data_IF_930301175650
#
_entry.id   IF_930301175650
#
_cell.length_a   1.000
_cell.length_b   1.000
_cell.length_c   1.000
_cell.angle_alpha   90.00
_cell.angle_beta   90.00
_cell.angle_gamma   90.00
#
_symmetry.space_group_name_H-M   'P 1'
#
loop_
_entity.id
_entity.type
_entity.pdbx_description
1 polymer ?
#
# COMPACT_ATOMS: atom_id res chain seq x y z
N UNK A 1 -34.21 -7.11 7.17
CA UNK A 1 -34.05 -8.66 7.09
C UNK A 1 -32.57 -8.55 7.14
N UNK A 2 -31.89 -9.07 8.40
CA UNK A 2 -30.22 -8.85 9.00
C UNK A 2 -30.15 -9.47 7.13
N UNK A 3 -28.85 -8.55 6.84
CA UNK A 3 -27.51 -8.40 6.09
C UNK A 3 -26.70 -9.62 6.46
N UNK A 4 -26.59 -11.06 5.55
CA UNK A 4 -25.57 -11.89 6.00
C UNK A 4 -24.44 -11.48 5.95
N UNK A 5 -23.75 -12.13 6.88
CA UNK A 5 -22.54 -11.18 7.24
C UNK A 5 -21.39 -11.76 6.40
N UNK A 6 -20.75 -10.89 5.38
CA UNK A 6 -20.31 -11.65 4.19
C UNK A 6 -19.02 -11.83 4.96
N UNK A 7 -18.85 -13.60 5.66
CA UNK A 7 -17.43 -13.83 5.96
C UNK A 7 -16.67 -14.19 5.09
N UNK A 8 -15.41 -14.51 5.38
CA UNK A 8 -13.97 -14.39 3.99
C UNK A 8 -14.25 -15.96 3.21
N UNK A 9 -14.69 -16.85 4.15
CA UNK A 9 -14.97 -17.62 3.79
C UNK A 9 -15.98 -17.57 2.57
N UNK A 10 -17.14 -17.41 2.82
CA UNK A 10 -18.45 -17.12 1.93
C UNK A 10 -17.52 -15.54 0.48
N UNK A 11 -16.84 -14.73 1.11
CA UNK A 11 -16.50 -14.07 -0.40
C UNK A 11 -15.78 -14.49 -1.04
N UNK A 12 -14.52 -15.37 -0.58
CA UNK A 12 -13.85 -16.37 -1.34
C UNK A 12 -14.66 -17.47 -2.30
N UNK A 13 -15.73 -18.14 -1.78
CA UNK A 13 -16.39 -18.84 -2.79
C UNK A 13 -17.56 -18.08 -3.55
N UNK A 14 -17.45 -16.68 -3.51
CA UNK A 14 -18.34 -15.91 -4.62
C UNK A 14 -17.44 -16.47 -5.94
N UNK A 15 -18.08 -16.62 -6.66
CA UNK A 15 -17.26 -17.78 -7.82
C UNK A 15 -16.64 -16.54 -8.94
N UNK A 16 -15.54 -17.05 -9.16
CA UNK A 16 -14.44 -15.61 -9.70
C UNK A 16 -13.61 -15.57 -8.79
N UNK A 17 -14.27 -15.01 -7.21
CA UNK A 17 -13.54 -14.15 -6.31
C UNK A 17 -11.80 -15.05 -6.34
N UNK A 18 -11.89 -16.23 -5.43
CA UNK A 18 -10.46 -16.50 -5.13
C UNK A 18 -9.49 -16.95 -6.33
N UNK A 19 -10.31 -17.01 -7.84
CA UNK A 19 -9.46 -17.20 -9.13
C UNK A 19 -8.77 -15.77 -9.43
N UNK A 20 -8.95 -14.63 -9.34
CA UNK A 20 -8.50 -13.63 -9.25
C UNK A 20 -7.44 -13.19 -8.15
N UNK A 21 -8.23 -13.13 -6.82
CA UNK A 21 -7.63 -12.77 -5.50
C UNK A 21 -6.00 -13.20 -5.63
N UNK A 22 -6.12 -15.00 -5.35
CA UNK A 22 -4.82 -15.65 -4.49
C UNK A 22 -3.98 -14.88 -5.82
N UNK A 23 -3.88 -15.19 -7.00
CA UNK A 23 -3.07 -14.91 -8.63
C UNK A 23 -2.51 -13.44 -8.13
N UNK A 24 -3.10 -12.52 -7.98
CA UNK A 24 -2.92 -10.90 -7.45
C UNK A 24 -2.05 -10.49 -6.25
N UNK A 25 -2.38 -11.59 -4.90
CA UNK A 25 -1.84 -11.78 -3.85
C UNK A 25 -0.60 -12.14 -3.98
N UNK A 26 -0.07 -13.64 -5.08
CA UNK A 26 0.95 -14.14 -5.11
C UNK A 26 1.60 -12.73 -5.83
N UNK A 27 1.48 -12.14 -6.95
CA UNK A 27 1.86 -11.10 -7.72
C UNK A 27 2.57 -10.44 -6.36
N UNK A 28 1.84 -9.56 -5.22
CA UNK A 28 1.73 -9.11 -4.64
C UNK A 28 3.23 -8.85 -4.00
N UNK A 29 3.36 -10.67 -3.57
CA UNK A 29 4.55 -10.63 -2.59
C UNK A 29 5.65 -10.70 -3.51
N UNK A 30 5.78 -10.73 -4.97
CA UNK A 30 6.35 -10.59 -5.74
C UNK A 30 6.97 -8.91 -5.64
N UNK A 31 5.77 -8.19 -5.59
CA UNK A 31 5.90 -6.30 -5.66
C UNK A 31 7.25 -6.13 -4.61
N UNK A 32 6.22 -6.73 -3.06
CA UNK A 32 7.17 -6.51 -1.83
C UNK A 32 8.19 -7.01 -1.94
N UNK A 33 9.37 -8.37 -2.77
CA UNK A 33 10.26 -8.03 -3.11
C UNK A 33 11.30 -7.08 -3.59
N UNK A 34 10.80 -6.54 -4.59
CA UNK A 34 11.21 -5.93 -5.90
C UNK A 34 12.51 -5.26 -4.96
N UNK A 35 12.01 -3.99 -4.53
CA UNK A 35 12.82 -2.45 -3.93
C UNK A 35 13.81 -3.39 -2.91
N UNK A 36 14.05 -4.20 -2.30
CA UNK A 36 14.87 -4.97 -1.28
C UNK A 36 15.76 -5.56 -2.42
N UNK A 37 14.90 -6.21 -2.89
CA UNK A 37 15.92 -7.07 -4.16
C UNK A 37 16.64 -6.22 -4.49
N UNK A 38 16.43 -5.03 -5.08
CA UNK A 38 17.17 -4.61 -6.01
C UNK A 38 18.41 -3.87 -5.18
N UNK A 39 18.36 -3.69 -4.25
CA UNK A 39 18.77 -3.17 -2.45
C UNK A 39 19.98 -3.88 -2.79
N UNK A 40 20.00 -5.33 -2.38
CA UNK A 40 20.68 -6.51 -2.69
C UNK A 40 21.80 -6.79 -3.67
N UNK A 41 21.01 -6.46 -4.74
CA UNK A 41 21.92 -6.51 -6.06
C UNK A 41 22.80 -5.63 -6.25
N UNK A 42 22.38 -4.71 -6.13
CA UNK A 42 23.35 -3.73 -6.63
C UNK A 42 24.37 -3.32 -5.54
N UNK A 43 23.98 -3.40 -4.06
CA UNK A 43 25.03 -3.80 -3.17
C UNK A 43 26.10 -4.51 -3.54
N UNK A 44 25.94 -5.48 -3.83
CA UNK A 44 26.58 -6.68 -3.92
C UNK A 44 27.41 -6.59 -5.47
N UNK A 45 26.96 -6.09 -6.25
CA UNK A 45 28.03 -5.31 -7.36
C UNK A 45 28.95 -4.22 -7.53
N UNK A 46 28.22 -3.02 -6.43
CA UNK A 46 28.94 -2.13 -6.11
C UNK A 46 29.80 -1.85 -4.53
N UNK A 47 29.57 -2.55 -3.58
CA UNK A 47 29.87 -2.61 -2.39
C UNK A 47 29.26 -1.23 -1.76
N UNK A 48 28.24 -0.29 -2.11
CA UNK A 48 27.61 0.35 -1.70
C UNK A 48 26.46 0.41 -1.44
N UNK A 49 25.97 0.99 -0.05
CA UNK A 49 24.75 1.73 0.13
C UNK A 49 24.37 2.40 -0.46
N UNK A 50 25.12 3.75 -0.79
CA UNK A 50 24.37 4.80 -0.92
C UNK A 50 24.31 4.62 -2.77
N UNK A 51 24.64 3.76 -3.73
CA UNK A 51 24.34 3.38 -5.04
C UNK A 51 22.97 2.78 -4.51
N UNK A 52 22.91 2.00 -4.24
CA UNK A 52 21.46 1.13 -3.88
C UNK A 52 20.46 2.00 -2.90
N UNK A 53 20.90 2.71 -2.54
CA UNK A 53 19.75 3.40 -2.57
C UNK A 53 19.46 4.10 -3.01
N UNK A 54 20.26 5.10 -3.96
CA UNK A 54 20.32 6.08 -5.42
C UNK A 54 19.14 5.14 -6.27
N UNK A 55 19.54 4.11 -6.49
CA UNK A 55 18.68 3.29 -7.73
C UNK A 55 17.62 2.74 -7.22
N UNK A 56 17.33 2.07 -5.76
CA UNK A 56 15.79 1.79 -5.45
C UNK A 56 15.07 3.24 -4.96
N UNK A 57 15.77 4.54 -4.96
CA UNK A 57 15.05 5.66 -4.88
C UNK A 57 14.67 6.15 -6.21
N UNK A 58 15.29 5.63 -7.12
CA UNK A 58 14.61 6.05 -9.07
C UNK A 58 13.54 5.08 -8.86
N UNK A 59 13.81 3.38 -8.48
CA UNK A 59 13.02 3.00 -8.99
C UNK A 59 11.35 3.38 -7.65
N UNK A 60 11.67 3.61 -6.64
CA UNK A 60 10.05 4.36 -6.00
C UNK A 60 9.88 5.24 -6.47
N UNK A 61 10.24 6.23 -7.43
CA UNK A 61 10.21 7.71 -7.62
C UNK A 61 9.29 6.78 -9.25
N UNK A 62 9.67 6.26 -9.94
CA UNK A 62 9.43 5.81 -11.13
C UNK A 62 7.73 5.20 -10.81
N UNK A 63 7.96 4.20 -10.09
CA UNK A 63 7.00 3.85 -10.01
C UNK A 63 5.29 4.39 -9.05
N UNK A 64 5.71 5.20 -8.48
CA UNK A 64 4.85 5.95 -8.03
C UNK A 64 4.25 7.18 -8.96
N UNK A 65 5.34 7.81 -10.26
CA UNK A 65 4.24 8.72 -11.25
C UNK A 65 4.04 7.76 -12.25
N UNK A 66 4.42 6.42 -12.60
CA UNK A 66 3.85 5.33 -13.71
C UNK A 66 2.59 5.43 -13.42
N UNK A 67 1.97 4.43 -11.87
CA UNK A 67 0.99 3.78 -11.08
C UNK A 67 -0.08 4.13 -11.89
N UNK A 68 -0.45 5.91 -11.47
CA UNK A 68 -1.51 6.38 -12.20
C UNK A 68 -1.96 6.49 -13.63
N UNK A 69 -1.03 6.54 -14.23
CA UNK A 69 -0.58 6.29 -15.81
C UNK A 69 -0.45 4.49 -16.59
N UNK A 70 -0.40 3.88 -15.87
CA UNK A 70 -0.67 2.40 -15.84
C UNK A 70 -2.19 2.28 -15.99
N UNK A 71 -2.98 2.51 -14.17
CA UNK A 71 -4.09 2.83 -13.79
C UNK A 71 -4.89 3.35 -14.96
N UNK A 72 -4.76 4.65 -15.50
CA UNK A 72 -5.17 5.32 -16.01
C UNK A 72 -5.57 4.26 -17.93
N UNK A 73 -4.62 3.52 -18.82
CA UNK A 73 -4.84 3.01 -19.72
C UNK A 73 -5.25 1.65 -19.22
N UNK A 74 -5.41 0.82 -17.65
CA UNK A 74 -6.15 0.18 -17.73
C UNK A 74 -7.62 0.17 -17.48
N UNK A 75 -7.92 1.45 -16.82
CA UNK A 75 -9.43 1.92 -17.43
C UNK A 75 -9.70 2.29 -18.29
N UNK A 76 -8.78 3.04 -19.02
CA UNK A 76 -9.09 2.79 -20.74
C UNK A 76 -9.45 1.56 -21.86
N UNK A 77 -8.22 1.13 -21.47
CA UNK A 77 -8.30 -0.07 -22.62
C UNK A 77 -8.52 -1.53 -21.92
N UNK A 78 -8.76 -1.85 -20.88
CA UNK A 78 -9.11 -2.71 -20.37
C UNK A 78 -7.93 -3.54 -19.58
N UNK A 79 -7.82 -4.47 -18.37
CA UNK A 79 -7.10 -5.06 -17.95
C UNK A 79 -6.03 -6.56 -18.47
N UNK A 80 -7.53 -7.07 -19.57
CA UNK A 80 -6.82 -7.82 -20.80
C UNK A 80 -6.20 -7.57 -21.47
N UNK A 81 -5.93 -6.58 -22.00
CA UNK A 81 -4.83 -5.48 -23.17
C UNK A 81 -3.85 -4.82 -22.42
N UNK A 82 -3.98 -4.34 -21.20
CA UNK A 82 -2.83 -3.92 -20.60
C UNK A 82 -2.15 -4.33 -19.53
N UNK A 83 -3.01 -5.44 -19.09
CA UNK A 83 -1.87 -6.15 -17.65
C UNK A 83 -0.54 -7.32 -19.09
N UNK A 84 -0.84 -7.56 -19.94
CA UNK A 84 0.17 -8.26 -20.16
C UNK A 84 1.37 -7.76 -21.51
N UNK A 85 1.22 -6.14 -21.52
CA UNK A 85 1.77 -5.42 -22.07
C UNK A 85 3.03 -5.26 -20.74
N UNK A 86 2.35 -4.73 -19.45
CA UNK A 86 2.94 -4.15 -18.62
C UNK A 86 3.53 -5.61 -18.02
N UNK A 87 3.24 -6.50 -17.50
CA UNK A 87 4.36 -7.82 -17.44
C UNK A 87 5.21 -7.94 -17.92
N UNK A 88 5.47 -7.87 -19.62
CA UNK A 88 6.24 -7.94 -20.36
C UNK A 88 7.14 -6.71 -20.73
N UNK A 89 6.69 -5.74 -20.67
CA UNK A 89 7.65 -4.88 -20.41
C UNK A 89 8.60 -4.72 -19.18
N UNK A 90 7.75 -5.19 -17.54
CA UNK A 90 8.60 -5.01 -16.58
C UNK A 90 9.33 -6.25 -16.30
N UNK A 91 8.98 -7.38 -17.08
CA UNK A 91 9.63 -8.79 -17.54
C UNK A 91 11.44 -8.24 -17.95
N UNK A 92 10.97 -7.45 -19.45
CA UNK A 92 12.15 -6.85 -19.87
C UNK A 92 12.86 -5.92 -19.35
N UNK A 93 12.38 -4.89 -18.41
CA UNK A 93 13.28 -4.54 -17.53
C UNK A 93 13.95 -5.06 -16.54
N UNK A 94 13.41 -6.39 -16.00
CA UNK A 94 14.43 -6.84 -14.92
C UNK A 94 15.19 -7.78 -15.61
N UNK A 95 15.16 -7.85 -16.49
CA UNK A 95 16.01 -8.70 -17.52
C UNK A 95 17.41 -7.79 -17.57
N UNK A 96 17.08 -6.39 -18.28
CA UNK A 96 18.41 -5.64 -18.29
C UNK A 96 18.77 -5.30 -16.83
N UNK A 97 18.16 -5.22 -15.59
CA UNK A 97 18.89 -4.97 -14.59
C UNK A 97 19.82 -6.16 -13.84
N UNK A 98 19.34 -7.31 -14.55
CA UNK A 98 19.86 -8.54 -14.17
C UNK A 98 21.48 -9.02 -15.14
N UNK A 99 20.69 -8.78 -16.37
CA UNK A 99 21.89 -8.47 -17.34
C UNK A 99 23.24 -7.67 -17.08
N UNK A 100 22.95 -6.49 -16.52
CA UNK A 100 23.79 -5.69 -16.43
C UNK A 100 24.04 -4.79 -17.85
N UNK A 101 23.15 -4.56 -18.45
CA UNK A 101 22.84 -4.46 -19.51
C UNK A 101 23.14 -2.90 -19.84
N UNK A 102 22.58 -2.09 -18.26
CA UNK A 102 22.28 -1.08 -18.54
C UNK A 102 23.11 -0.39 -17.34
N UNK A 103 23.19 0.97 -16.46
CA UNK A 103 23.46 1.59 -15.83
C UNK A 103 22.34 1.22 -14.85
N UNK A 104 22.98 0.73 -13.41
CA UNK A 104 21.79 0.20 -12.41
C UNK A 104 20.43 1.38 -12.05
N UNK A 105 20.88 2.36 -12.04
CA UNK A 105 20.20 3.37 -11.87
C UNK A 105 19.25 3.57 -13.30
N UNK A 106 19.27 3.54 -14.31
CA UNK A 106 18.44 3.60 -15.49
C UNK A 106 17.39 2.31 -15.26
N UNK A 107 18.30 0.73 -15.04
CA UNK A 107 17.36 -0.18 -14.81
C UNK A 107 16.64 0.29 -13.63
N UNK A 108 17.05 0.13 -12.52
CA UNK A 108 16.10 0.59 -11.32
C UNK A 108 14.78 1.54 -11.76
N UNK A 109 14.78 2.17 -12.47
CA UNK A 109 14.10 3.36 -13.04
C UNK A 109 12.86 2.75 -14.24
N UNK A 110 13.02 2.10 -14.61
CA UNK A 110 12.41 0.91 -15.78
C UNK A 110 11.53 -0.14 -15.08
N UNK A 111 12.22 -0.92 -13.91
CA UNK A 111 12.06 -1.54 -13.40
C UNK A 111 10.56 -1.05 -12.50
N UNK A 112 10.69 0.19 -11.85
CA UNK A 112 9.73 0.79 -11.49
C UNK A 112 8.69 1.28 -12.26
N UNK A 113 9.01 2.20 -13.57
CA UNK A 113 7.90 2.56 -14.57
C UNK A 113 6.92 1.44 -15.35
N UNK A 114 7.38 0.36 -14.83
CA UNK A 114 7.16 -0.74 -15.65
C UNK A 114 6.37 -1.79 -14.32
N UNK A 115 6.17 -1.33 -13.71
CA UNK A 115 5.57 -2.16 -12.40
C UNK A 115 4.49 -2.29 -12.11
N UNK A 116 3.72 -3.67 -12.85
CA UNK A 116 1.75 -3.72 -12.78
C UNK A 116 1.44 -3.44 -11.48
N UNK A 117 0.37 -2.57 -11.67
CA UNK A 117 -0.43 -2.58 -10.22
C UNK A 117 -1.75 -3.16 -9.54
N UNK A 118 -1.19 -4.51 -9.33
CA UNK A 118 -1.67 -5.88 -9.02
C UNK A 118 -3.17 -5.53 -7.74
N UNK A 119 -2.73 -5.31 -7.06
CA UNK A 119 -3.31 -4.04 -5.98
C UNK A 119 -4.51 -3.54 -6.61
N UNK A 120 -4.21 -2.67 -7.15
CA UNK A 120 -5.21 -2.03 -7.83
C UNK A 120 -6.16 -2.63 -8.55
N UNK A 121 -5.93 -3.43 -9.52
CA UNK A 121 -6.63 -4.16 -10.52
C UNK A 121 -7.58 -5.08 -9.47
N UNK A 122 -6.70 -6.03 -8.82
CA UNK A 122 -7.76 -6.72 -8.04
C UNK A 122 -9.12 -5.85 -6.92
N UNK A 123 -8.54 -4.89 -6.73
CA UNK A 123 -9.52 -3.90 -6.02
C UNK A 123 -10.72 -3.60 -6.75
N UNK A 124 -10.39 -3.30 -7.78
CA UNK A 124 -11.30 -2.52 -8.85
C UNK A 124 -12.49 -4.12 -9.46
N UNK A 125 -11.40 -5.31 -9.17
CA UNK A 125 -12.37 -6.52 -9.63
C UNK A 125 -13.80 -6.81 -8.41
N UNK A 126 -12.94 -6.48 -7.47
CA UNK A 126 -13.81 -6.44 -5.96
C UNK A 126 -15.07 -5.64 -6.09
N UNK A 127 -14.66 -4.56 -6.56
CA UNK A 127 -15.68 -3.20 -7.16
C UNK A 127 -16.87 -3.56 -7.74
N UNK A 128 -16.53 -4.30 -9.31
CA UNK A 128 -17.14 -4.58 -10.08
C UNK A 128 -17.99 -6.14 -9.44
N UNK A 129 -17.30 -7.03 -8.81
CA UNK A 129 -18.27 -8.16 -7.92
C UNK A 129 -19.13 -8.17 -7.15
N UNK A 130 -18.99 -7.28 -6.40
CA UNK A 130 -19.69 -6.77 -4.71
C UNK A 130 -20.40 -5.38 -5.54
N UNK A 131 -20.79 -5.16 -7.08
CA UNK A 131 -21.96 -4.66 -7.22
C UNK A 131 -23.44 -4.54 -6.36
N UNK A 132 -24.30 -3.58 -6.25
CA UNK A 132 -25.54 -3.50 -5.89
C UNK A 132 -25.75 -3.86 -4.75
N UNK A 133 -26.55 -4.72 -4.78
CA UNK A 133 -27.06 -5.81 -3.47
C UNK A 133 -25.95 -6.03 -2.90
N UNK A 134 -24.98 -6.37 -2.80
CA UNK A 134 -23.50 -7.15 -2.54
C UNK A 134 -22.66 -5.89 -2.09
N UNK A 135 -23.04 -5.03 -2.13
CA UNK A 135 -22.04 -3.33 -2.30
C UNK A 135 -21.57 -3.57 0.07
N UNK A 136 -22.36 -4.51 0.48
CA UNK A 136 -22.02 -4.30 2.03
C UNK A 136 -20.99 -5.40 1.84
N UNK A 137 -20.66 -6.19 1.40
CA UNK A 137 -19.34 -6.79 1.85
C UNK A 137 -18.22 -6.48 0.89
N UNK A 138 -18.08 -5.34 0.21
CA UNK A 138 -16.86 -4.44 0.00
C UNK A 138 -15.81 -4.16 1.09
N UNK A 139 -16.08 -3.90 2.56
CA UNK A 139 -14.97 -3.35 3.70
C UNK A 139 -14.49 -5.18 3.96
N UNK A 140 -15.08 -5.92 3.99
CA UNK A 140 -14.41 -7.76 4.06
C UNK A 140 -13.76 -7.69 3.16
N UNK A 141 -13.58 -7.19 1.53
CA UNK A 141 -13.09 -7.56 0.55
C UNK A 141 -11.90 -6.82 0.62
N UNK A 142 -11.77 -5.22 1.11
CA UNK A 142 -10.72 -4.69 0.95
C UNK A 142 -10.21 -4.76 2.35
N UNK A 143 -10.62 -5.17 3.42
CA UNK A 143 -9.91 -6.00 4.62
C UNK A 143 -8.97 -7.52 4.74
N UNK A 144 -10.02 -8.54 3.31
CA UNK A 144 -8.63 -9.32 2.44
C UNK A 144 -7.61 -8.87 2.11
N UNK A 145 -7.93 -7.85 1.18
CA UNK A 145 -6.63 -7.21 0.41
C UNK A 145 -5.96 -6.63 1.28
N UNK A 146 -6.19 -5.79 2.27
CA UNK A 146 -5.26 -5.15 3.14
C UNK A 146 -4.09 -6.61 4.27
N UNK A 147 -4.87 -7.64 4.34
CA UNK A 147 -4.45 -8.61 5.13
C UNK A 147 -3.00 -9.60 3.94
N UNK A 148 -3.74 -9.55 2.94
CA UNK A 148 -2.75 -9.86 1.79
C UNK A 148 -1.34 -9.38 1.95
N UNK A 149 -1.73 -7.84 1.52
CA UNK A 149 -0.56 -6.75 1.39
C UNK A 149 -0.11 -7.28 3.14
N UNK A 150 -0.44 -6.97 4.05
CA UNK A 150 0.21 -6.91 5.27
C UNK A 150 1.34 -8.27 5.21
N UNK A 151 1.05 -9.56 4.45
CA UNK A 151 1.45 -11.01 4.43
C UNK A 151 2.23 -10.39 3.42
N UNK A 152 2.52 -9.96 2.54
CA UNK A 152 3.35 -9.48 1.38
C UNK A 152 4.48 -8.76 1.77
N UNK A 153 4.28 -7.93 2.94
CA UNK A 153 5.58 -6.59 3.17
C UNK A 153 6.31 -7.74 4.59
N UNK A 154 4.92 -8.27 5.08
CA UNK A 154 6.03 -9.49 6.19
C UNK A 154 6.52 -10.45 5.56
N UNK A 155 6.22 -11.04 4.56
CA UNK A 155 6.99 -12.51 4.08
C UNK A 155 8.20 -12.16 2.94
N UNK A 156 7.72 -10.87 1.93
CA UNK A 156 8.58 -10.82 0.60
C UNK A 156 10.29 -10.45 0.84
N UNK A 157 10.36 -8.92 1.82
CA UNK A 157 11.23 -8.60 2.46
C UNK A 157 12.27 -10.24 2.98
N UNK A 158 11.70 -10.76 3.97
CA UNK A 158 12.34 -11.70 4.81
C UNK A 158 12.86 -12.82 3.68
N UNK A 159 12.05 -13.12 2.64
CA UNK A 159 12.33 -14.51 1.63
C UNK A 159 13.50 -13.62 0.47
N UNK A 160 13.71 -12.21 0.59
CA UNK A 160 14.67 -11.66 -0.63
C UNK A 160 15.63 -12.10 0.11
N UNK A 161 15.67 -11.45 1.38
CA UNK A 161 16.71 -10.94 2.18
C UNK A 161 17.39 -12.21 2.97
N UNK A 162 16.87 -13.62 2.85
CA UNK A 162 17.38 -15.13 3.07
C UNK A 162 18.26 -15.02 1.79
N UNK A 163 17.88 -15.35 0.60
CA UNK A 163 18.26 -15.23 -0.81
C UNK A 163 20.12 -14.39 -0.83
N UNK A 164 19.81 -12.84 0.00
CA UNK A 164 20.66 -12.12 -0.56
C UNK A 164 22.08 -12.39 0.37
N UNK A 165 21.72 -12.52 1.67
CA UNK A 165 22.42 -13.35 2.63
C UNK A 165 23.16 -14.75 2.15
N UNK A 166 22.52 -15.63 1.28
CA UNK A 166 23.22 -16.70 0.37
C UNK A 166 23.68 -16.55 -0.16
N UNK A 167 24.27 -15.08 -0.78
CA UNK A 167 24.81 -14.21 -1.69
C UNK A 167 24.31 -14.72 -3.21
N UNK A 168 23.34 -14.98 -3.08
CA UNK A 168 22.18 -15.15 -3.98
C UNK A 168 21.69 -13.85 -4.26
N UNK A 169 21.91 -12.57 -4.70
CA UNK A 169 21.37 -11.45 -5.05
C UNK A 169 19.95 -11.60 -5.77
N UNK A 170 21.01 -12.06 -7.27
CA UNK A 170 20.29 -11.81 -8.13
C UNK A 170 18.74 -13.34 -8.55
N UNK A 171 18.78 -13.79 -7.68
CA UNK A 171 17.46 -14.78 -7.59
C UNK A 171 16.52 -14.33 -6.97
N UNK A 172 17.08 -13.56 -5.70
CA UNK A 172 16.06 -13.02 -5.02
C UNK A 172 15.30 -11.43 -6.32
N UNK A 173 15.88 -10.99 -6.80
CA UNK A 173 15.03 -10.44 -7.88
C UNK A 173 14.68 -10.99 -9.40
N UNK A 174 15.08 -12.12 -9.39
CA UNK A 174 14.55 -12.94 -10.45
C UNK A 174 13.09 -13.86 -9.99
N UNK A 175 13.17 -14.47 -8.27
CA UNK A 175 12.09 -14.59 -8.07
C UNK A 175 10.83 -14.06 -7.73
N UNK A 176 11.39 -12.31 -7.16
CA UNK A 176 9.97 -11.16 -7.41
C UNK A 176 9.51 -11.01 -8.58
N UNK A 177 10.35 -11.35 -9.80
CA UNK A 177 9.63 -10.85 -11.18
C UNK A 177 9.12 -12.07 -11.42
N UNK A 178 9.40 -13.21 -10.96
CA UNK A 178 8.67 -14.45 -11.65
C UNK A 178 7.13 -14.58 -10.67
N UNK A 179 7.04 -14.04 -9.17
CA UNK A 179 6.23 -14.26 -8.97
C UNK A 179 5.34 -13.10 -9.43
N UNK A 180 5.35 -11.71 -10.08
CA UNK A 180 4.38 -10.36 -10.46
C UNK A 180 4.38 -11.22 -11.66
N UNK A 181 5.27 -11.50 -12.74
CA UNK A 181 4.62 -12.30 -13.68
C UNK A 181 3.91 -13.24 -14.16
N UNK A 182 4.12 -14.72 -12.72
CA UNK A 182 3.13 -15.42 -13.27
C UNK A 182 1.96 -15.13 -12.30
N UNK A 183 1.99 -14.40 -10.71
CA UNK A 183 0.95 -14.02 -10.55
C UNK A 183 -0.08 -13.07 -11.89
N UNK A 184 0.38 -12.15 -12.04
CA UNK A 184 0.28 -10.99 -12.96
C UNK A 184 -0.66 -12.04 -14.34
N UNK A 185 -0.02 -12.27 -14.91
CA UNK A 185 -1.07 -13.96 -15.87
C UNK A 185 -1.52 -14.57 -15.41
N UNK A 186 -1.90 -15.46 -14.58
CA UNK A 186 -2.96 -15.76 -13.85
C UNK A 186 -3.89 -14.88 -13.64
N UNK A 187 -3.70 -13.69 -12.99
CA UNK A 187 -5.04 -12.79 -13.23
C UNK A 187 -5.16 -12.45 -14.64
N UNK A 188 -4.65 -12.01 -15.23
CA UNK A 188 -5.02 -11.87 -16.87
C UNK A 188 -5.41 -12.92 -17.21
N UNK A 189 -5.82 -13.78 -17.10
CA UNK A 189 -6.65 -15.71 -18.01
C UNK A 189 -8.05 -14.85 -17.07
N UNK A 190 -8.12 -14.34 -15.79
CA UNK A 190 -9.37 -14.30 -15.02
C UNK A 190 -10.28 -13.12 -15.82
N UNK A 191 -10.97 -13.54 -17.13
CA UNK A 191 -11.67 -12.57 -17.99
C UNK A 191 -13.33 -11.88 -17.20
N UNK A 192 -13.78 -13.41 -16.44
CA UNK A 192 -14.78 -13.06 -15.94
C UNK A 192 -15.63 -12.14 -15.26
N UNK A 193 -14.12 -11.83 -14.22
CA UNK A 193 -14.64 -11.11 -12.95
C UNK A 193 -13.56 -9.34 -13.48
N UNK A 194 -13.04 -9.40 -14.47
CA UNK A 194 -12.46 -7.82 -15.18
C UNK A 194 -14.26 -7.01 -14.72
N UNK A 195 -13.64 -5.78 -14.90
CA UNK A 195 -14.69 -4.83 -14.70
C UNK A 195 -15.03 -4.43 -16.37
N UNK A 196 -16.47 -3.83 -16.65
CA UNK A 196 -16.38 -3.58 -17.61
C UNK A 196 -15.97 -2.45 -18.06
N UNK A 197 -15.60 -2.29 -19.41
CA UNK A 197 -14.91 -1.28 -20.51
C UNK A 197 -16.46 0.06 -20.04
N UNK A 198 -16.31 1.46 -19.87
CA UNK A 198 -16.88 2.36 -19.78
C UNK A 198 -16.91 3.10 -21.32
N UNK A 199 -17.78 3.82 -22.18
CA UNK A 199 -17.63 4.11 -22.80
C UNK A 199 -16.44 5.59 -22.71
N UNK A 200 -16.01 6.51 -23.81
CA UNK A 200 -14.72 7.60 -24.11
C UNK A 200 -15.16 8.48 -23.45
N UNK A 201 -16.61 8.67 -23.82
CA UNK A 201 -17.47 10.28 -23.49
C UNK A 201 -17.52 10.18 -21.74
N UNK A 202 -17.99 8.82 -21.64
CA UNK A 202 -18.54 8.19 -20.19
C UNK A 202 -17.26 8.64 -18.98
N UNK A 203 -15.98 8.15 -19.40
CA UNK A 203 -14.69 8.20 -18.73
C UNK A 203 -13.77 9.51 -18.36
N UNK A 204 -14.34 10.31 -19.51
CA UNK A 204 -13.91 11.82 -19.69
C UNK A 204 -14.58 12.70 -18.38
N UNK A 205 -15.88 12.62 -18.49
CA UNK A 205 -16.47 13.08 -17.32
C UNK A 205 -16.45 12.83 -16.03
N UNK A 206 -16.23 11.13 -15.81
CA UNK A 206 -15.64 10.56 -14.80
C UNK A 206 -13.97 10.88 -14.20
N UNK A 207 -13.30 11.35 -15.19
CA UNK A 207 -11.43 12.21 -14.77
C UNK A 207 -11.99 13.10 -13.68
N UNK A 208 -12.97 14.11 -14.18
CA UNK A 208 -13.18 14.81 -13.25
C UNK A 208 -13.71 14.85 -11.84
N UNK A 209 -13.76 13.51 -11.49
CA UNK A 209 -14.06 12.98 -10.14
C UNK A 209 -13.24 12.97 -9.48
N UNK A 210 -11.83 12.28 -10.07
CA UNK A 210 -10.67 12.60 -9.36
C UNK A 210 -9.99 13.91 -8.81
N UNK A 211 -10.99 15.39 -9.09
CA UNK A 211 -10.37 16.09 -8.92
C UNK A 211 -11.63 16.59 -7.34
N UNK A 212 -12.19 15.82 -7.20
CA UNK A 212 -13.76 15.98 -6.33
C UNK A 212 -12.70 16.13 -4.68
N UNK A 213 -13.13 17.21 -3.99
CA UNK A 213 -11.67 17.33 -2.56
C UNK A 213 -13.01 15.57 -1.45
N UNK A 214 -13.87 14.93 -2.03
CA UNK A 214 -14.07 13.38 -1.34
C UNK A 214 -12.99 12.63 -1.65
N UNK A 215 -12.55 12.73 -3.15
CA UNK A 215 -11.31 11.54 -3.20
C UNK A 215 -9.80 12.35 -2.76
N UNK A 216 -9.96 13.84 -3.34
CA UNK A 216 -8.63 14.97 -2.74
C UNK A 216 -8.44 13.74 -1.56
N UNK A 217 -9.35 13.96 -0.29
CA UNK A 217 -9.07 14.09 0.94
C UNK A 217 -8.53 12.38 0.75
N UNK A 218 -9.40 11.66 0.69
CA UNK A 218 -7.99 10.05 0.81
C UNK A 218 -6.88 9.82 0.32
N UNK A 219 -6.41 10.62 -1.01
CA UNK A 219 -5.00 10.62 -1.61
C UNK A 219 -4.25 11.20 -0.58
N UNK A 220 -4.76 12.49 0.17
CA UNK A 220 -4.02 13.23 1.27
C UNK A 220 -3.67 12.64 2.13
N UNK A 221 -5.12 11.46 3.14
CA UNK A 221 -5.08 10.75 4.00
C UNK A 221 -3.86 9.35 3.66
N UNK A 222 -3.71 8.90 1.86
CA UNK A 222 -2.88 8.15 1.85
C UNK A 222 -1.42 8.65 1.97
N UNK A 223 -1.34 9.82 1.27
CA UNK A 223 0.37 10.29 1.87
C UNK A 223 0.45 10.67 3.65
N UNK A 224 -0.57 11.26 3.58
CA UNK A 224 0.12 11.55 5.60
C UNK A 224 0.43 9.75 6.10
N UNK A 225 -0.79 8.61 5.17
CA UNK A 225 -0.35 7.43 5.85
C UNK A 225 0.90 7.07 5.45
N UNK A 226 1.30 7.28 4.20
CA UNK A 226 3.06 7.51 3.71
C UNK A 226 3.84 7.61 4.31
N UNK A 227 3.97 8.99 5.14
CA UNK A 227 4.48 9.75 5.98
C UNK A 227 4.90 8.99 7.37
N UNK A 228 3.65 8.39 7.90
CA UNK A 228 3.45 7.94 9.22
C UNK A 228 4.41 6.50 8.75
N UNK A 229 4.32 5.88 7.92
CA UNK A 229 5.16 4.67 7.71
C UNK A 229 6.25 4.94 7.24
N UNK A 230 7.23 5.94 6.46
CA UNK A 230 8.48 6.09 6.65
C UNK A 230 9.16 7.07 7.76
N UNK A 231 8.70 7.66 8.70
CA UNK A 231 8.68 8.28 9.82
C UNK A 231 8.71 7.07 10.68
N UNK A 232 8.14 6.32 10.81
CA UNK A 232 8.41 5.02 11.82
C UNK A 232 9.58 4.14 11.14
N UNK A 233 9.54 3.98 10.17
CA UNK A 233 10.76 3.32 9.55
C UNK A 233 12.17 3.71 10.20
N UNK A 234 12.48 4.73 10.09
CA UNK A 234 13.82 5.77 10.29
C UNK A 234 13.64 5.69 11.53
N UNK A 235 12.31 6.21 12.59
CA UNK A 235 12.59 6.44 13.99
C UNK A 235 12.51 4.64 15.00
N UNK A 236 12.21 3.76 14.60
CA UNK A 236 12.68 2.47 15.53
C UNK A 236 14.21 1.54 14.83
N UNK A 237 14.45 2.65 13.69
CA UNK A 237 15.57 1.46 13.58
C UNK A 237 16.67 2.67 14.18
N UNK A 238 16.52 3.75 14.21
CA UNK A 238 17.47 4.21 14.98
C UNK A 238 17.22 4.60 16.15
N UNK A 239 16.18 4.61 17.10
CA UNK A 239 16.28 3.48 18.13
C UNK A 239 16.62 2.54 19.04
N UNK A 240 16.79 1.20 17.91
CA UNK A 240 17.52 0.09 18.29
C UNK A 240 19.07 0.51 17.96
N UNK A 241 19.23 1.04 16.90
CA UNK A 241 21.01 1.43 17.03
C UNK A 241 21.67 2.76 17.60
N UNK A 242 20.82 3.53 18.35
CA UNK A 242 21.00 4.48 19.38
C UNK A 242 20.91 3.92 20.29
N UNK A 243 20.66 2.49 20.35
CA UNK A 243 20.40 1.80 21.91
C UNK A 243 21.66 0.22 22.08
N UNK A 244 22.56 0.36 20.68
CA UNK A 244 23.61 -0.40 20.26
C UNK A 244 23.25 -1.73 20.27
N UNK A 245 21.69 -2.03 20.02
CA UNK A 245 21.13 -3.01 19.96
C UNK A 245 20.39 -3.25 18.78
N UNK A 246 20.93 -2.92 17.12
CA UNK A 246 20.45 -2.80 16.11
C UNK A 246 19.65 -3.82 15.66
N UNK A 247 19.76 -5.58 16.07
CA UNK A 247 18.71 -6.66 15.42
C UNK A 247 17.35 -6.22 16.66
N UNK A 248 17.37 -5.74 17.40
CA UNK A 248 16.41 -5.09 18.32
C UNK A 248 14.74 -4.58 17.01
N UNK A 249 15.57 -4.05 15.71
CA UNK A 249 14.25 -3.62 14.83
C UNK A 249 13.91 -4.44 14.86
N UNK A 250 13.72 -5.80 13.90
CA UNK A 250 13.42 -6.46 13.67
C UNK A 250 12.04 -7.38 14.70
N UNK A 251 12.21 -7.56 15.26
CA UNK A 251 11.16 -8.01 16.94
C UNK A 251 10.38 -6.69 17.20
N UNK A 252 10.53 -5.63 16.85
CA UNK A 252 9.64 -4.60 17.23
C UNK A 252 8.42 -4.30 15.78
N UNK A 253 9.42 -4.25 14.61
CA UNK A 253 8.42 -4.34 13.56
C UNK A 253 7.61 -5.47 13.59
N UNK A 254 7.97 -6.33 14.22
CA UNK A 254 7.19 -7.96 13.64
C UNK A 254 5.87 -7.50 14.72
N UNK A 255 5.93 -7.46 16.18
CA UNK A 255 4.83 -7.08 16.90
C UNK A 255 3.82 -5.88 16.13
N UNK A 256 4.54 -5.08 15.33
CA UNK A 256 3.28 -4.04 14.81
C UNK A 256 2.27 -5.47 13.66
N UNK A 257 3.18 -5.43 12.75
CA UNK A 257 2.60 -6.21 12.02
C UNK A 257 1.91 -7.30 12.03
N UNK A 258 2.12 -7.99 13.41
CA UNK A 258 1.04 -9.41 13.47
C UNK A 258 -0.23 -8.67 14.23
N UNK A 259 0.14 -7.28 14.88
CA UNK A 259 -1.18 -6.50 15.26
C UNK A 259 -2.28 -5.77 13.82
N UNK A 260 -1.01 -6.02 12.78
CA UNK A 260 -1.90 -4.87 11.72
C UNK A 260 -2.67 -6.00 11.07
N UNK A 261 -2.27 -7.51 11.31
CA UNK A 261 -2.82 -8.47 10.75
C UNK A 261 -4.26 -8.33 11.79
N UNK A 262 -4.40 -8.82 12.55
CA UNK A 262 -5.03 -9.28 13.81
C UNK A 262 -6.32 -7.83 13.67
N UNK A 263 -5.87 -6.62 13.47
CA UNK A 263 -6.46 -5.32 13.65
C UNK A 263 -7.76 -5.34 11.96
N UNK A 264 -6.35 -6.19 10.94
CA UNK A 264 -7.37 -5.88 9.50
C UNK A 264 -8.31 -7.33 9.73
N UNK A 265 -7.90 -8.49 10.42
CA UNK A 265 -8.95 -9.40 10.37
C UNK A 265 -10.42 -9.26 11.05
N UNK A 266 -9.80 -8.75 11.92
CA UNK A 266 -11.17 -8.14 13.42
C UNK A 266 -12.10 -6.95 12.74
N UNK A 267 -11.37 -6.07 12.16
CA UNK A 267 -12.43 -5.01 11.68
C UNK A 267 -13.23 -5.75 10.21
N UNK A 268 -12.25 -6.66 9.14
CA UNK A 268 -13.18 -7.20 8.23
C UNK A 268 -14.40 -8.13 8.17
N UNK A 269 -13.85 -8.77 9.60
CA UNK A 269 -15.06 -9.82 10.60
C UNK A 269 -16.38 -9.36 10.92
N UNK A 270 -15.88 -7.97 11.45
CA UNK A 270 -16.94 -7.47 12.47
C UNK A 270 -17.64 -6.23 11.70
N UNK A 271 -19.04 -6.31 11.41
CA UNK A 271 -19.82 -5.69 11.12
C UNK A 271 -20.56 -4.15 11.99
N UNK A 272 -19.87 -3.48 11.37
CA UNK A 272 -20.53 -2.33 12.41
C UNK A 272 -21.17 -1.45 11.49
N UNK A 273 -22.59 -1.00 11.80
CA UNK A 273 -23.46 -0.03 11.29
C UNK A 273 -22.71 1.74 11.76
N UNK A 274 -23.18 2.55 10.98
CA UNK A 274 -23.02 3.64 11.35
C UNK A 274 -21.89 4.39 9.98
N UNK A 275 -21.59 5.94 10.21
CA UNK A 275 -20.50 6.37 8.97
C UNK A 275 -19.46 6.19 9.01
N UNK A 276 -18.72 5.65 7.42
CA UNK A 276 -17.73 4.92 7.42
C UNK A 276 -16.86 6.49 7.49
N UNK A 277 -16.92 7.51 7.29
CA UNK A 277 -15.85 8.62 7.77
C UNK A 277 -15.77 8.81 9.17
N UNK A 278 -16.98 8.25 9.83
CA UNK A 278 -16.63 8.58 11.58
C UNK A 278 -15.76 7.63 12.04
N UNK A 279 -15.71 6.95 11.26
CA UNK A 279 -14.57 5.06 11.87
C UNK A 279 -13.14 5.68 11.37
N UNK A 280 -13.00 6.29 10.43
CA UNK A 280 -12.10 6.42 9.39
C UNK A 280 -10.94 7.68 10.38
N UNK A 281 -11.99 8.94 11.16
CA UNK A 281 -11.63 9.65 11.44
C UNK A 281 -11.61 9.07 13.44
N UNK A 282 -11.80 8.61 13.82
CA UNK A 282 -12.03 7.44 14.95
C UNK A 282 -10.93 6.61 15.24
N UNK A 283 -10.32 5.82 13.64
CA UNK A 283 -9.37 5.00 13.36
C UNK A 283 -7.94 5.99 13.82
N UNK A 284 -8.22 7.59 12.93
CA UNK A 284 -6.85 8.45 12.67
C UNK A 284 -6.53 8.97 14.28
N UNK A 285 -7.51 8.97 14.80
CA UNK A 285 -7.20 9.33 16.19
C UNK A 285 -6.91 8.55 16.94
N UNK A 286 -7.18 7.11 17.03
CA UNK A 286 -6.56 6.18 17.81
C UNK A 286 -5.20 5.91 17.59
N UNK A 287 -4.87 6.45 16.11
CA UNK A 287 -3.35 6.27 15.64
C UNK A 287 -2.59 7.03 16.41
N UNK A 288 -2.99 8.70 16.04
CA UNK A 288 -2.60 9.45 16.64
C UNK A 288 -2.27 9.09 18.22
N UNK A 289 -3.38 9.17 18.83
CA UNK A 289 -3.29 8.86 20.64
C UNK A 289 -2.20 7.55 20.61
N UNK A 290 -2.33 6.51 20.26
CA UNK A 290 -1.39 5.24 20.33
C UNK A 290 0.14 5.65 19.73
N UNK A 291 0.05 6.24 19.15
CA UNK A 291 1.66 7.51 18.62
C UNK A 291 2.17 8.24 19.79
N UNK A 292 1.83 8.68 20.76
CA UNK A 292 1.56 9.93 21.29
C UNK A 292 2.77 9.33 22.25
N UNK A 293 3.46 7.97 22.73
CA UNK A 293 3.65 7.71 23.76
C UNK A 293 5.31 7.37 23.52
N UNK A 294 5.27 7.16 22.07
CA UNK A 294 6.41 6.69 21.49
C UNK A 294 7.75 8.42 21.80
N UNK A 295 6.85 9.09 21.62
CA UNK A 295 7.42 10.46 21.94
C UNK A 295 8.66 10.70 23.38
N UNK A 296 7.87 9.90 24.39
CA UNK A 296 8.59 9.63 25.70
C UNK A 296 9.13 9.01 26.16
N UNK A 297 8.97 7.22 25.31
CA UNK A 297 9.42 6.11 26.03
C UNK A 297 10.52 5.77 25.19
N UNK A 298 11.33 5.37 26.77
CA UNK A 298 12.41 4.33 26.33
C UNK A 298 12.90 3.01 26.32
N UNK A 299 12.10 2.64 27.09
CA UNK A 299 11.78 1.12 27.47
C UNK A 299 11.48 0.23 26.63
N UNK A 300 12.28 -0.70 25.57
CA UNK A 300 12.41 -1.21 24.50
C UNK A 300 10.67 -1.80 24.62
N UNK A 301 10.30 -2.66 25.70
CA UNK A 301 8.75 -3.28 26.07
C UNK A 301 8.06 -2.55 25.78
N UNK A 302 7.96 -1.38 26.26
CA UNK A 302 6.90 -0.03 25.96
C UNK A 302 7.21 0.30 24.66
N UNK A 303 7.96 0.67 23.83
CA UNK A 303 7.73 0.85 22.69
C UNK A 303 7.63 0.11 21.72
N UNK A 304 7.58 -1.53 21.94
CA UNK A 304 7.08 -2.93 21.68
C UNK A 304 5.81 -2.82 21.59
N UNK A 305 4.81 -2.73 22.69
CA UNK A 305 3.83 -2.28 23.04
C UNK A 305 2.69 -1.16 22.43
N UNK A 306 3.65 -0.30 22.67
CA UNK A 306 3.11 0.86 21.81
C UNK A 306 3.14 0.74 20.14
N UNK A 307 3.97 0.19 19.32
CA UNK A 307 4.04 -0.06 18.19
C UNK A 307 3.45 -1.08 17.89
N UNK A 308 2.75 -2.33 18.74
CA UNK A 308 1.67 -3.10 18.21
C UNK A 308 0.50 -2.25 18.59
N UNK A 309 -0.08 -1.61 19.34
CA UNK A 309 -1.12 -0.81 19.37
C UNK A 309 -1.76 0.13 18.30
N UNK A 310 -0.35 0.62 17.65
CA UNK A 310 -0.66 1.62 16.36
C UNK A 310 -0.31 0.53 15.15
N UNK A 311 -0.39 -0.51 15.53
CA UNK A 311 -0.53 -1.84 14.55
C UNK A 311 -2.24 -1.85 14.15
N UNK A 312 -3.12 -1.61 15.29
CA UNK A 312 -4.05 -2.22 15.64
C UNK A 312 -5.33 -1.17 14.45
N UNK A 313 -4.62 -0.13 14.41
CA UNK A 313 -5.58 1.21 13.35
C UNK A 313 -5.44 1.37 12.62
N UNK A 314 -4.18 0.91 11.47
CA UNK A 314 -3.60 0.70 10.32
C UNK A 314 -4.30 0.27 9.38
N UNK A 315 -4.48 -1.02 9.55
CA UNK A 315 -5.22 -1.42 8.83
C UNK A 315 -6.79 -1.09 8.47
N UNK A 316 -7.31 -0.71 9.37
CA UNK A 316 -8.68 0.07 9.52
C UNK A 316 -8.39 1.18 8.62
N UNK A 317 -7.89 1.73 8.62
CA UNK A 317 -7.43 3.21 7.97
C UNK A 317 -7.03 2.65 6.45
N UNK A 318 -6.50 1.67 5.85
CA UNK A 318 -6.21 0.95 5.00
C UNK A 318 -7.44 0.69 4.31
N UNK A 319 -8.53 -0.01 4.70
CA UNK A 319 -9.89 -0.33 4.26
C UNK A 319 -10.68 0.50 4.39
N UNK A 320 -10.78 1.32 5.22
CA UNK A 320 -11.73 2.38 5.09
C UNK A 320 -11.46 3.75 4.00
N UNK A 321 -9.73 3.92 3.70
CA UNK A 321 -9.37 4.41 2.30
C UNK A 321 -9.93 3.98 1.15
N UNK A 322 -9.86 2.41 1.25
CA UNK A 322 -10.03 2.01 -0.02
C UNK A 322 -11.67 2.01 -0.09
N UNK A 323 -12.13 1.73 0.50
CA UNK A 323 -13.84 1.97 0.58
C UNK A 323 -14.36 3.04 0.23
N UNK A 324 -13.92 4.28 0.95
CA UNK A 324 -14.11 5.47 0.87
C UNK A 324 -13.62 6.11 -0.59
N UNK A 325 -12.52 5.54 -1.39
CA UNK A 325 -11.85 5.55 -2.38
C UNK A 325 -12.77 5.32 -3.52
N UNK A 326 -13.46 3.92 -3.29
CA UNK A 326 -14.34 3.42 -4.36
C UNK A 326 -15.27 4.64 -4.06
N UNK A 327 -16.14 4.95 -3.08
CA UNK A 327 -17.48 5.58 -2.87
C UNK A 327 -16.95 6.76 -3.56
N UNK A 328 -16.03 7.71 -3.94
CA UNK A 328 -15.77 8.80 -4.04
C UNK A 328 -15.86 9.16 -5.69
N UNK A 329 -15.36 7.95 -6.51
CA UNK A 329 -15.12 8.14 -8.03
C UNK A 329 -15.89 7.42 -8.92
N UNK A 330 -16.67 7.41 -9.90
CA UNK A 330 -16.99 6.36 -11.06
C UNK A 330 -16.26 5.49 -11.44
N UNK A 331 -16.61 4.37 -11.28
CA UNK A 331 -15.93 2.52 -11.78
C UNK A 331 -15.51 3.08 -13.06
N UNK A 332 -15.16 3.79 -13.57
CA UNK A 332 -15.24 4.01 -15.07
C UNK A 332 -13.38 5.13 -14.39
N UNK A 333 -12.87 5.10 -13.80
CA UNK A 333 -11.50 5.63 -12.85
C UNK A 333 -11.28 4.68 -11.95
N UNK A 334 -11.52 4.11 -11.46
CA UNK A 334 -11.31 3.49 -10.13
C UNK A 334 -9.98 2.89 -10.00
N UNK A 335 -9.58 2.29 -11.00
CA UNK A 335 -8.04 1.00 -11.26
C UNK A 335 -7.12 2.58 -10.91
N UNK A 336 -7.08 3.69 -11.63
CA UNK A 336 -6.45 5.22 -11.87
C UNK A 336 -6.62 5.34 -10.17
N UNK A 337 -7.74 5.70 -9.65
CA UNK A 337 -7.75 6.19 -8.44
C UNK A 337 -7.17 5.41 -7.36
N UNK A 338 -7.69 4.14 -7.23
CA UNK A 338 -6.17 3.60 -6.40
C UNK A 338 -4.64 3.36 -6.68
N UNK A 339 -4.63 3.60 -7.80
CA UNK A 339 -2.73 4.03 -8.03
C UNK A 339 -2.43 5.38 -7.92
N UNK A 340 -3.50 6.59 -7.82
CA UNK A 340 -3.11 7.73 -6.93
C UNK A 340 -3.16 7.39 -5.46
N UNK A 341 -3.85 6.76 -4.70
CA UNK A 341 -3.79 6.50 -3.50
C UNK A 341 -2.33 5.75 -2.97
N UNK A 342 -2.07 4.80 -4.07
CA UNK A 342 -0.37 3.80 -3.51
C UNK A 342 0.78 5.27 -4.08
N UNK A 343 0.70 5.79 -5.43
CA UNK A 343 1.74 6.65 -5.49
C UNK A 343 2.06 7.56 -4.65
N UNK A 344 0.14 8.80 -3.80
CA UNK A 344 0.45 9.39 -2.81
C UNK A 344 1.12 8.76 -1.26
N UNK A 345 0.96 7.78 -1.11
CA UNK A 345 1.79 6.76 -0.05
C UNK A 345 3.14 6.34 -0.30
N UNK A 346 3.48 6.53 -1.54
CA UNK A 346 4.33 5.74 -1.79
C UNK A 346 5.72 7.40 -1.55
N UNK A 347 4.86 8.51 -2.22
CA UNK A 347 5.47 9.68 -2.04
C UNK A 347 5.35 9.96 -0.51
N UNK A 348 5.02 9.58 0.15
CA UNK A 348 4.72 10.38 1.71
C UNK A 348 5.76 9.21 2.35
N UNK A 349 6.12 8.18 2.03
CA UNK A 349 7.27 7.39 2.46
C UNK A 349 8.22 7.61 2.30
N UNK A 350 8.85 8.28 0.94
CA UNK A 350 10.04 8.99 0.44
C UNK A 350 10.18 9.96 1.38
N UNK A 351 9.28 11.20 1.08
CA UNK A 351 9.25 12.38 1.59
C UNK A 351 9.60 12.38 3.69
N UNK A 352 9.03 11.21 4.19
CA UNK A 352 9.28 11.19 5.46
C UNK A 352 10.43 10.80 6.02
N UNK A 353 11.32 9.58 5.20
CA UNK A 353 12.21 9.41 5.26
C UNK A 353 13.49 10.18 5.37
N UNK A 354 13.22 11.10 4.25
CA UNK A 354 14.04 12.36 3.83
C UNK A 354 13.91 13.37 5.52
N UNK A 355 12.93 13.42 5.43
CA UNK A 355 12.81 14.80 6.75
C UNK A 355 13.02 13.46 7.94
N UNK A 356 12.93 13.17 8.05
CA UNK A 356 12.69 11.90 9.62
C UNK A 356 14.41 12.13 10.11
N UNK A 357 14.72 11.47 8.91
CA UNK A 357 16.58 11.08 8.74
C UNK A 357 16.95 12.57 9.54
N UNK A 358 16.68 13.70 9.11
CA UNK A 358 17.09 15.33 9.42
C UNK A 358 16.92 15.36 11.35
N UNK A 359 15.89 15.06 11.18
CA UNK A 359 14.89 15.41 12.59
C UNK A 359 15.79 14.27 13.45
N UNK A 360 15.97 12.73 13.43
CA UNK A 360 16.57 12.13 14.45
C UNK A 360 18.27 12.18 14.36
N UNK A 361 19.49 13.15 13.27
CA UNK A 361 20.27 12.80 13.50
C UNK A 361 20.72 14.55 14.33
N UNK A 362 19.18 15.34 14.45
CA UNK A 362 19.46 16.67 15.79
C UNK A 362 18.83 15.97 16.70
N UNK A 363 18.12 15.55 17.12
CA UNK A 363 16.95 15.04 18.06
C UNK A 363 16.84 13.66 18.50
N UNK A 364 17.48 12.51 17.76
CA UNK A 364 17.81 11.51 18.22
C UNK A 364 16.34 10.66 17.49
N UNK A 365 15.91 9.43 18.24
CA UNK A 365 14.97 8.79 17.70
C UNK A 365 13.32 9.14 17.86
N UNK A 366 13.36 9.65 19.24
CA UNK A 366 12.41 10.64 20.02
C UNK A 366 11.84 11.65 18.98
N UNK A 367 13.07 12.39 18.57
CA UNK A 367 12.35 13.62 17.47
C UNK A 367 11.85 13.10 16.05
N UNK A 368 12.61 11.74 15.53
CA UNK A 368 11.81 10.95 14.51
C UNK A 368 10.71 10.24 14.82
N UNK A 369 9.80 9.65 16.69
CA UNK A 369 8.45 9.37 16.69
C UNK A 369 8.20 10.64 16.98
N UNK A 370 8.49 11.75 17.16
CA UNK A 370 7.51 13.01 17.02
C UNK A 370 7.09 13.50 15.89
N UNK A 371 7.64 12.98 14.31
CA UNK A 371 6.87 13.17 12.81
C UNK A 371 6.39 12.00 12.85
N UNK A 372 6.02 11.07 13.17
CA UNK A 372 5.33 9.78 13.74
C UNK A 372 3.74 10.49 14.00
N UNK A 373 3.73 10.82 15.05
CA UNK A 373 3.04 11.17 15.83
C UNK A 373 2.30 12.65 15.53
N UNK A 374 2.89 13.59 14.38
CA UNK A 374 2.87 14.66 13.79
C UNK A 374 2.25 14.49 12.54
N UNK A 375 2.29 13.40 12.01
CA UNK A 375 1.67 12.50 10.79
C UNK A 375 0.40 11.94 10.94
N UNK A 376 0.15 11.27 12.23
CA UNK A 376 -0.99 10.76 13.06
C UNK A 376 -1.94 11.67 13.12
N UNK A 377 -1.65 12.69 13.37
CA UNK A 377 -2.42 14.25 14.27
C UNK A 377 -2.77 14.62 13.10
N UNK A 378 -2.38 15.03 11.81
CA UNK A 378 -2.24 15.71 10.48
C UNK A 378 -3.56 14.88 9.67
N UNK A 379 -2.96 13.63 9.84
CA UNK A 379 -4.83 12.45 9.63
C UNK A 379 -5.79 12.53 10.27
N UNK A 380 -5.83 12.63 11.30
CA UNK A 380 -6.99 13.05 12.03
C UNK A 380 -7.69 14.00 12.11
N UNK A 381 -6.72 15.52 11.49
CA UNK A 381 -7.34 16.59 11.32
C UNK A 381 -8.00 16.94 10.18
N UNK A 382 -7.12 16.06 8.97
CA UNK A 382 -7.90 15.68 7.29
C UNK A 382 -9.27 14.67 7.47
N UNK A 383 -9.33 13.69 8.35
CA UNK A 383 -10.63 12.88 8.37
C UNK A 383 -11.50 13.66 9.25
N UNK A 384 -11.28 14.67 10.34
CA UNK A 384 -12.63 15.32 10.77
C UNK A 384 -12.53 16.41 10.02
N UNK A 385 -12.26 17.30 9.15
CA UNK A 385 -11.80 18.14 8.27
C UNK A 385 -13.37 17.80 7.03
N UNK A 386 -13.40 16.18 6.92
CA UNK A 386 -14.26 15.58 5.72
C UNK A 386 -15.28 15.01 6.14
N UNK A 387 -15.18 14.76 7.74
CA UNK A 387 -16.79 14.87 8.76
C UNK A 387 -17.60 16.13 8.06
N UNK A 388 -16.59 17.26 8.32
CA UNK A 388 -17.64 18.73 8.59
C UNK A 388 -18.24 18.74 6.94
N UNK A 389 -17.22 18.42 6.11
CA UNK A 389 -17.77 19.15 4.97
C UNK A 389 -18.88 17.87 4.36
N UNK A 390 -18.95 17.10 5.18
CA UNK A 390 -20.38 15.97 4.08
C UNK A 390 -21.29 16.66 5.09
N UNK A 391 -21.64 16.76 6.61
CA UNK A 391 -22.57 17.61 6.98
C UNK A 391 -23.34 18.91 6.46
N UNK A 392 -22.35 19.33 6.12
CA UNK A 392 -22.85 20.93 5.59
C UNK A 392 -23.81 20.65 4.35
N UNK A 393 -22.90 19.73 2.88
CA UNK A 393 -23.77 19.09 2.08
C UNK A 393 -24.73 18.09 1.90
N UNK A 394 -25.45 17.66 3.70
CA UNK A 394 -26.20 17.23 3.77
C UNK A 394 -27.26 17.95 4.46
N UNK A 395 -27.06 19.15 4.77
CA UNK A 395 -27.93 20.06 5.63
C UNK A 395 -28.33 21.24 4.44
N UNK A 396 -27.37 21.46 3.26
CA UNK A 396 -28.18 21.88 2.12
C UNK A 396 -28.83 21.00 0.76
N UNK A 397 -29.21 20.04 1.34
CA UNK A 397 -30.50 19.50 0.75
C UNK A 397 -31.78 19.58 0.63
N UNK A 398 -32.70 20.38 0.23
CA UNK A 398 -33.68 21.13 0.65
C UNK A 398 -34.89 19.38 0.84
#
# INVERSE_FOLDING_TARGET
>A
VPSASANYRTLLRTSGAAAFFLPAAVGRLGIAMTGIGIVWLVHARTGSYAAAGLVTGGFAVADALAGPQIGRLVDQFGQARVLPWALGTHAGAVALLLADAVPDLVAGVLVGATLPQLGALSAARWSALLSGERAAALPTAFALEALANGVSYLAGPALVSVLGAAGRPGAGVLLAAALVVGGGLALATQRRTMPPLTGRAERRHAGRALLRSAFLLQVALGLTLGVFFGAMQVSVTAYAVGRGTPDAAAPLYFASNCTNLVGGWAYGAWHRGGSLRRHQAAAAAGLALASLPLTILDAPLAIGATLALTGLAVPVLLILGSVLTEASVPRAVLTQAFTWGNSASAAGIAAAAAVTGRVVDAGGAHGGFGVVAGAAMAMTVLALGGLRNSAAVENERP
#
